data_IF_575306755003
#
_entry.id   IF_575306755003
#
_cell.length_a   1.000
_cell.length_b   1.000
_cell.length_c   1.000
_cell.angle_alpha   90.00
_cell.angle_beta   90.00
_cell.angle_gamma   90.00
#
_symmetry.space_group_name_H-M   'P 1'
#
loop_
_entity.id
_entity.type
_entity.pdbx_description
1 polymer ?
#
# COMPACT_ATOMS: atom_id res chain seq x y z
N UNK A 1 -33.61 3.67 -79.77
CA UNK A 1 -33.96 3.55 -78.42
C UNK A 1 -33.78 2.28 -77.70
N UNK A 2 -32.63 1.84 -77.47
CA UNK A 2 -31.60 0.40 -77.28
C UNK A 2 -30.90 0.65 -75.91
N UNK A 3 -30.23 1.90 -75.64
CA UNK A 3 -29.74 2.39 -74.66
C UNK A 3 -30.23 2.63 -72.95
N UNK A 4 -31.73 2.74 -73.03
CA UNK A 4 -31.38 3.14 -72.07
C UNK A 4 -32.54 1.85 -70.70
N UNK A 5 -32.38 0.66 -71.65
CA UNK A 5 -32.66 -0.36 -71.06
C UNK A 5 -32.06 -1.38 -70.60
N UNK A 6 -30.67 -0.89 -70.67
CA UNK A 6 -29.47 -1.59 -70.06
C UNK A 6 -29.06 -0.55 -68.62
N UNK A 7 -29.45 0.63 -68.73
CA UNK A 7 -29.05 1.40 -67.91
C UNK A 7 -29.93 0.77 -66.74
N UNK A 8 -31.10 0.52 -66.99
CA UNK A 8 -32.16 -0.07 -66.08
C UNK A 8 -32.03 -0.91 -65.25
N UNK A 9 -31.04 -2.19 -66.01
CA UNK A 9 -30.90 -3.48 -65.30
C UNK A 9 -29.90 -3.51 -64.33
N UNK A 10 -28.83 -2.32 -64.74
CA UNK A 10 -27.28 -1.90 -63.89
C UNK A 10 -28.61 -1.15 -62.82
N UNK A 11 -28.97 -0.49 -62.73
CA UNK A 11 -29.45 0.14 -61.44
C UNK A 11 -30.42 -0.08 -60.42
N UNK A 12 -31.19 -1.12 -61.03
CA UNK A 12 -31.74 -2.35 -60.06
C UNK A 12 -31.34 -3.60 -59.43
N UNK A 13 -30.09 -4.06 -59.73
CA UNK A 13 -29.00 -4.99 -59.04
C UNK A 13 -28.36 -3.78 -57.48
N UNK A 14 -28.50 -2.22 -58.28
CA UNK A 14 -27.78 -1.57 -56.98
C UNK A 14 -28.34 -1.18 -55.40
N UNK A 15 -29.79 -1.00 -56.00
CA UNK A 15 -30.99 -0.56 -54.85
C UNK A 15 -31.17 -1.80 -53.70
N UNK A 16 -30.99 -3.12 -54.05
CA UNK A 16 -31.81 -4.12 -53.20
C UNK A 16 -29.88 -5.05 -52.55
N UNK A 17 -29.02 -4.68 -53.16
CA UNK A 17 -27.97 -4.83 -52.46
C UNK A 17 -27.67 -4.17 -51.15
N UNK A 18 -27.85 -3.22 -51.22
CA UNK A 18 -26.81 -2.01 -50.19
C UNK A 18 -28.01 -1.63 -48.99
N UNK A 19 -29.04 -2.24 -48.78
CA UNK A 19 -29.64 -2.50 -47.66
C UNK A 19 -29.49 -3.52 -46.56
N UNK A 20 -29.12 -4.68 -47.86
CA UNK A 20 -28.82 -5.78 -46.68
C UNK A 20 -27.38 -5.92 -45.94
N UNK A 21 -26.26 -5.11 -47.44
CA UNK A 21 -24.90 -5.43 -46.48
C UNK A 21 -24.98 -4.01 -45.52
N UNK A 22 -25.72 -3.40 -45.28
CA UNK A 22 -26.14 -2.18 -44.01
C UNK A 22 -26.53 -3.23 -42.83
N UNK A 23 -28.12 -3.79 -43.35
CA UNK A 23 -28.37 -4.84 -41.97
C UNK A 23 -27.44 -5.86 -41.37
N UNK A 24 -26.68 -6.10 -42.35
CA UNK A 24 -25.49 -7.65 -42.25
C UNK A 24 -24.43 -6.81 -41.35
N UNK A 25 -23.55 -5.62 -41.58
CA UNK A 25 -22.93 -4.52 -40.79
C UNK A 25 -23.27 -3.81 -39.45
N UNK A 26 -24.79 -3.75 -39.42
CA UNK A 26 -25.31 -3.11 -38.44
C UNK A 26 -25.59 -4.06 -36.83
N UNK A 27 -26.02 -5.43 -37.79
CA UNK A 27 -25.81 -6.76 -36.93
C UNK A 27 -24.75 -7.16 -36.11
N UNK A 28 -23.47 -7.09 -37.34
CA UNK A 28 -22.02 -7.55 -36.69
C UNK A 28 -21.20 -5.59 -35.61
N UNK A 29 -21.77 -5.35 -35.75
CA UNK A 29 -21.51 -3.82 -34.75
C UNK A 29 -22.26 -3.85 -33.62
N UNK A 30 -23.31 -4.27 -33.79
CA UNK A 30 -24.09 -4.76 -32.15
C UNK A 30 -23.44 -5.45 -31.66
N UNK A 31 -23.16 -6.95 -32.41
CA UNK A 31 -22.36 -7.82 -31.65
C UNK A 31 -20.86 -7.70 -30.80
N UNK A 32 -20.41 -7.26 -31.88
CA UNK A 32 -18.72 -6.70 -31.82
C UNK A 32 -18.96 -5.32 -30.23
N UNK A 33 -20.24 -4.27 -30.30
CA UNK A 33 -20.48 -3.08 -29.27
C UNK A 33 -20.66 -4.02 -27.98
N UNK A 34 -21.58 -5.17 -28.40
CA UNK A 34 -22.05 -5.50 -26.70
C UNK A 34 -20.68 -6.48 -25.68
N UNK A 35 -19.97 -7.38 -26.85
CA UNK A 35 -18.70 -7.58 -26.71
C UNK A 35 -17.43 -6.75 -26.17
N UNK A 36 -17.52 -5.48 -26.75
CA UNK A 36 -16.38 -4.71 -26.27
C UNK A 36 -16.45 -3.80 -24.92
N UNK A 37 -18.28 -3.38 -25.16
CA UNK A 37 -18.75 -3.03 -24.00
C UNK A 37 -18.43 -3.85 -22.58
N UNK A 38 -18.67 -4.79 -22.82
CA UNK A 38 -18.95 -6.19 -21.60
C UNK A 38 -17.38 -6.41 -21.17
N UNK A 39 -16.51 -6.00 -22.48
CA UNK A 39 -15.03 -6.16 -22.09
C UNK A 39 -14.68 -4.92 -20.98
N UNK A 40 -15.24 -3.67 -21.63
CA UNK A 40 -14.65 -2.19 -20.80
C UNK A 40 -14.99 -2.46 -19.35
N UNK A 41 -16.15 -2.66 -19.47
CA UNK A 41 -16.83 -2.47 -18.15
C UNK A 41 -16.07 -3.87 -16.94
N UNK A 42 -15.87 -5.01 -17.57
CA UNK A 42 -14.57 -5.93 -16.81
C UNK A 42 -13.71 -5.63 -16.61
N UNK A 43 -12.91 -4.60 -17.37
CA UNK A 43 -11.74 -4.00 -16.83
C UNK A 43 -12.05 -3.12 -16.15
N UNK A 44 -13.14 -1.98 -16.07
CA UNK A 44 -13.56 -0.70 -15.18
C UNK A 44 -13.80 -1.65 -13.83
N UNK A 45 -14.48 -2.81 -13.64
CA UNK A 45 -14.97 -3.66 -12.27
C UNK A 45 -13.48 -4.16 -11.67
N UNK A 46 -12.15 -4.41 -12.95
CA UNK A 46 -10.96 -5.17 -12.06
C UNK A 46 -10.08 -4.08 -11.90
N UNK A 47 -10.13 -2.59 -12.38
CA UNK A 47 -9.23 -1.58 -12.05
C UNK A 47 -9.63 -1.25 -10.60
N UNK A 48 -11.17 -1.11 -10.42
CA UNK A 48 -12.15 -0.72 -8.93
C UNK A 48 -11.41 -1.50 -7.60
N UNK A 49 -11.21 -2.90 -8.32
CA UNK A 49 -10.91 -3.99 -7.59
C UNK A 49 -9.50 -3.45 -6.99
N UNK A 50 -8.86 -3.51 -8.18
CA UNK A 50 -7.13 -3.63 -7.76
C UNK A 50 -6.82 -2.06 -7.23
N UNK A 51 -7.48 -1.45 -7.69
CA UNK A 51 -7.49 0.55 -6.90
C UNK A 51 -7.63 0.19 -5.03
N UNK A 52 -8.57 -1.04 -4.64
CA UNK A 52 -8.90 -0.40 -3.27
C UNK A 52 -8.08 -1.72 -2.46
N UNK A 53 -7.26 -3.07 -2.85
CA UNK A 53 -6.43 -3.74 -2.99
C UNK A 53 -4.94 -3.08 -2.76
N UNK A 54 -5.05 -2.08 -3.61
CA UNK A 54 -3.31 -1.51 -3.64
C UNK A 54 -3.59 -0.14 -2.51
N UNK A 55 -4.53 0.18 -2.54
CA UNK A 55 -4.69 1.50 -1.35
C UNK A 55 -4.73 0.60 0.21
N UNK A 56 -5.25 -0.36 0.27
CA UNK A 56 -4.98 -1.48 2.01
C UNK A 56 -3.41 -1.92 1.97
N UNK A 57 -2.92 -2.13 0.70
CA UNK A 57 -1.17 -2.51 1.20
C UNK A 57 -0.40 -1.53 1.16
N UNK A 58 -0.29 -0.08 0.87
CA UNK A 58 0.31 0.53 0.72
C UNK A 58 -0.15 1.28 2.78
N UNK A 59 -1.33 0.91 2.81
CA UNK A 59 -1.75 1.57 4.08
C UNK A 59 -1.39 0.81 5.44
N UNK A 60 -1.56 -0.64 4.72
CA UNK A 60 -0.83 -1.40 5.89
C UNK A 60 0.52 -1.33 6.19
N UNK A 61 1.39 -1.00 4.68
CA UNK A 61 2.82 -0.69 4.72
C UNK A 61 3.11 0.39 5.62
N UNK A 62 2.73 0.88 5.26
CA UNK A 62 2.73 2.49 6.38
C UNK A 62 2.58 2.33 7.15
N UNK A 63 1.62 1.54 8.06
CA UNK A 63 1.43 1.06 9.22
C UNK A 63 2.42 0.25 10.15
N UNK A 64 2.60 -0.89 9.49
CA UNK A 64 3.64 -1.46 9.79
C UNK A 64 5.14 -0.47 9.99
N UNK A 65 5.53 -0.25 9.04
CA UNK A 65 6.88 0.89 9.39
C UNK A 65 6.25 1.96 11.11
N UNK A 66 5.51 2.20 10.76
CA UNK A 66 4.94 3.26 11.88
C UNK A 66 5.04 2.35 13.29
N UNK A 67 4.44 0.79 13.36
CA UNK A 67 4.61 0.31 14.23
C UNK A 67 6.20 -0.23 14.61
N UNK A 68 7.11 -0.68 13.48
CA UNK A 68 8.46 -0.90 13.48
C UNK A 68 9.44 0.52 14.19
N UNK A 69 8.90 1.65 13.66
CA UNK A 69 9.38 2.90 14.59
C UNK A 69 8.82 3.25 15.43
N UNK A 70 7.80 3.00 15.85
CA UNK A 70 7.48 3.26 17.37
C UNK A 70 8.26 2.63 18.55
N UNK A 71 8.10 0.62 17.99
CA UNK A 71 8.79 -0.12 18.90
C UNK A 71 10.63 0.22 18.71
N UNK A 72 10.86 0.96 18.25
CA UNK A 72 12.22 1.25 18.22
C UNK A 72 12.76 2.25 18.74
N UNK A 73 11.51 3.39 18.88
CA UNK A 73 11.70 4.46 19.79
C UNK A 73 11.27 4.20 21.14
N UNK A 74 10.71 3.08 21.39
CA UNK A 74 10.06 3.10 22.46
C UNK A 74 11.14 2.15 23.27
N UNK A 75 12.05 0.84 22.56
CA UNK A 75 12.65 -0.23 23.18
C UNK A 75 14.08 0.85 23.77
N UNK A 76 14.51 1.91 22.35
CA UNK A 76 15.51 2.64 22.80
C UNK A 76 15.78 3.97 24.31
N UNK A 77 14.40 3.54 24.17
CA UNK A 77 14.19 4.85 25.60
C UNK A 77 14.05 3.98 26.65
N UNK A 78 13.42 3.16 26.92
CA UNK A 78 13.09 2.23 27.94
C UNK A 78 14.76 1.56 28.75
N UNK A 79 14.87 0.73 27.21
CA UNK A 79 16.26 -0.06 27.83
C UNK A 79 17.48 0.20 27.35
N UNK A 80 17.70 1.13 25.79
CA UNK A 80 19.34 0.63 25.58
C UNK A 80 19.86 2.29 26.59
N UNK A 81 19.04 3.45 26.62
CA UNK A 81 19.68 4.60 27.08
C UNK A 81 20.17 4.36 28.86
N UNK A 82 18.66 3.87 29.14
CA UNK A 82 19.08 3.09 30.94
C UNK A 82 20.19 2.50 31.21
N UNK A 83 20.35 1.46 30.70
CA UNK A 83 21.45 0.43 30.31
C UNK A 83 22.83 1.39 29.80
N UNK A 84 22.88 1.94 29.09
CA UNK A 84 24.22 2.72 29.07
C UNK A 84 24.01 4.03 30.23
N UNK A 85 23.25 4.47 30.76
CA UNK A 85 23.52 5.16 32.16
C UNK A 85 24.21 4.25 33.31
N UNK A 86 23.58 2.89 33.08
CA UNK A 86 23.83 2.25 34.63
C UNK A 86 25.24 1.85 34.37
N UNK A 87 25.47 1.83 32.97
CA UNK A 87 27.21 1.17 32.74
C UNK A 87 27.91 1.88 32.96
N UNK A 88 27.56 3.57 32.47
CA UNK A 88 28.65 4.54 32.76
C UNK A 88 28.72 4.90 34.46
N UNK A 89 27.49 4.06 35.53
CA UNK A 89 27.83 4.77 37.00
C UNK A 89 28.67 3.48 37.19
N UNK A 90 28.55 2.09 36.86
CA UNK A 90 29.34 1.20 37.30
C UNK A 90 30.95 1.59 37.18
N UNK A 91 31.02 2.03 35.96
CA UNK A 91 32.31 2.36 35.39
C UNK A 91 33.05 3.48 36.53
N UNK A 92 32.25 4.46 36.97
CA UNK A 92 32.51 5.51 37.75
C UNK A 92 32.87 5.24 39.39
N UNK A 93 31.65 4.18 39.57
CA UNK A 93 31.90 3.54 41.15
C UNK A 93 33.10 2.70 41.18
N UNK A 94 33.68 1.76 40.00
CA UNK A 94 34.97 1.27 39.89
C UNK A 94 36.04 2.22 39.97
N UNK A 95 36.07 3.67 39.48
CA UNK A 95 36.95 4.38 39.54
C UNK A 95 37.16 4.91 40.63
N UNK A 96 36.26 4.67 41.87
CA UNK A 96 36.52 5.67 43.26
C UNK A 96 35.36 6.44 43.47
N UNK A 97 34.63 6.91 42.40
CA UNK A 97 33.76 8.34 42.51
C UNK A 97 32.39 7.51 42.80
N UNK A 98 32.24 8.11 44.45
CA UNK A 98 31.10 7.47 44.73
C UNK A 98 29.84 9.01 45.41
N UNK A 99 30.42 9.74 44.29
CA UNK A 99 29.35 11.39 44.31
C UNK A 99 28.58 11.55 43.31
N UNK A 100 28.06 10.67 42.82
CA UNK A 100 26.73 10.80 41.85
C UNK A 100 26.09 10.81 42.36
N UNK A 101 25.06 11.95 42.24
CA UNK A 101 23.40 11.83 42.17
C UNK A 101 22.61 10.76 41.74
N UNK A 102 21.52 10.47 42.96
CA UNK A 102 20.94 9.57 42.85
C UNK A 102 19.77 9.56 41.85
N UNK A 103 19.23 9.03 40.86
CA UNK A 103 18.38 8.71 39.85
C UNK A 103 17.08 8.43 40.06
N UNK A 104 15.92 8.79 39.75
CA UNK A 104 14.92 8.23 39.73
C UNK A 104 15.15 7.05 39.05
N UNK A 105 14.32 5.80 40.12
CA UNK A 105 14.57 4.55 39.18
C UNK A 105 13.35 4.13 38.85
N UNK A 106 13.14 3.63 37.91
CA UNK A 106 11.67 2.88 37.97
C UNK A 106 11.19 1.73 38.60
N UNK A 107 9.80 1.51 38.21
CA UNK A 107 9.13 -0.26 39.02
C UNK A 107 9.80 -1.47 38.26
N UNK A 108 10.49 -0.94 36.87
CA UNK A 108 10.70 -2.89 36.14
C UNK A 108 12.43 -3.10 36.45
N UNK A 109 12.90 -3.90 35.89
CA UNK A 109 14.51 -4.86 35.95
C UNK A 109 15.49 -3.92 35.90
N UNK A 110 15.19 -2.52 34.93
CA UNK A 110 16.36 -1.56 34.76
C UNK A 110 16.05 -0.73 36.32
N UNK A 111 15.10 -0.24 36.83
CA UNK A 111 15.08 0.34 37.81
C UNK A 111 15.49 -0.29 39.13
N UNK A 112 15.17 -1.65 39.43
CA UNK A 112 15.90 -2.32 40.12
C UNK A 112 17.43 -2.47 40.42
N UNK A 113 18.08 -2.73 38.90
CA UNK A 113 19.15 -2.34 39.07
C UNK A 113 19.37 -1.11 39.49
N UNK A 114 19.33 -0.10 38.86
CA UNK A 114 19.59 1.32 39.48
C UNK A 114 19.54 1.36 40.32
N UNK A 115 18.38 1.02 41.45
CA UNK A 115 18.59 0.69 43.14
C UNK A 115 19.55 0.47 43.56
N UNK A 116 20.12 -0.93 43.06
CA UNK A 116 21.17 -1.27 43.78
C UNK A 116 22.44 -0.45 43.41
N UNK A 117 22.57 -0.37 42.33
CA UNK A 117 23.88 0.77 41.97
C UNK A 117 23.91 1.83 42.90
N UNK A 118 22.80 2.41 43.86
CA UNK A 118 22.68 3.83 44.39
C UNK A 118 23.25 2.91 45.53
N UNK A 119 22.60 1.43 45.92
CA UNK A 119 23.20 1.49 47.61
C UNK A 119 24.03 0.81 47.27
N UNK A 120 24.94 0.55 46.26
CA UNK A 120 26.51 0.26 46.25
C UNK A 120 27.05 1.75 46.84
N UNK A 121 26.54 2.85 46.23
CA UNK A 121 27.55 4.04 46.40
C UNK A 121 27.16 4.89 47.68
N UNK A 122 26.25 4.19 48.44
CA UNK A 122 25.80 4.89 49.86
C UNK A 122 26.33 3.72 50.88
N UNK A 123 27.09 2.56 50.34
CA UNK A 123 27.46 1.52 51.55
C UNK A 123 29.04 1.76 51.90
#
# INVERSE_FOLDING_TARGET
AKNGMFEAIINHESEQIRPLDNAYTDILSKAVKIRSARANQLAELAHQRTRLGGMFMIGAFVLALVMTLITFIVLRRIVIRPLQHAAQRIEKIARGDLTMNDEPAGRNEIGRLSRHLQQMQHS
#
